data_IF_012831091439
#
_entry.id   IF_012831091439
#
_cell.length_a   1.000
_cell.length_b   1.000
_cell.length_c   1.000
_cell.angle_alpha   90.00
_cell.angle_beta   90.00
_cell.angle_gamma   90.00
#
_symmetry.space_group_name_H-M   'P 1'
#
loop_
_entity.id
_entity.type
_entity.pdbx_description
1 polymer ?
#
# COMPACT_ATOMS: atom_id res chain seq x y z
N UNK A 1 -22.41 7.45 6.82
CA UNK A 1 -22.46 8.84 7.58
C UNK A 1 -22.37 9.74 7.74
N UNK A 2 -22.67 11.01 8.32
CA UNK A 2 -23.20 12.00 8.07
C UNK A 2 -22.16 13.33 7.39
N UNK A 3 -22.48 14.09 6.66
CA UNK A 3 -21.35 15.03 6.03
C UNK A 3 -20.90 15.41 7.34
N UNK A 4 -19.34 15.86 7.28
CA UNK A 4 -18.57 16.84 7.79
C UNK A 4 -19.11 18.34 7.61
N UNK A 5 -19.24 19.25 8.38
CA UNK A 5 -20.11 20.79 8.44
C UNK A 5 -18.96 21.29 8.73
N UNK A 6 -18.07 21.09 9.06
CA UNK A 6 -16.71 21.98 9.80
C UNK A 6 -15.79 21.94 8.83
N UNK A 7 -15.88 21.13 7.80
CA UNK A 7 -14.99 21.45 6.76
C UNK A 7 -15.90 21.77 5.56
N UNK A 8 -15.32 22.87 4.46
CA UNK A 8 -15.88 23.27 3.19
C UNK A 8 -14.93 23.35 2.32
N UNK A 9 -13.32 23.21 1.97
CA UNK A 9 -12.50 23.03 0.92
C UNK A 9 -11.81 21.67 1.21
N UNK A 10 -11.60 21.28 0.01
CA UNK A 10 -10.55 19.46 0.37
C UNK A 10 -9.52 19.36 -0.84
N UNK A 11 -8.09 19.52 -0.61
CA UNK A 11 -7.66 19.07 -1.71
C UNK A 11 -7.22 17.77 -1.99
N UNK A 12 -7.26 16.84 -3.04
CA UNK A 12 -6.76 15.98 -3.37
C UNK A 12 -5.60 16.13 -3.67
N UNK A 13 -4.94 15.02 -3.54
CA UNK A 13 -3.20 15.26 -4.15
C UNK A 13 -3.51 13.81 -5.36
N UNK A 14 -3.28 14.07 -6.21
CA UNK A 14 -3.20 13.11 -7.55
C UNK A 14 -2.05 12.31 -7.43
N UNK A 15 -1.60 11.27 -8.47
CA UNK A 15 -0.76 10.31 -8.55
C UNK A 15 0.56 10.88 -9.26
N UNK A 16 0.36 11.94 -10.53
CA UNK A 16 1.52 12.28 -11.46
C UNK A 16 1.64 11.57 -12.28
N UNK A 17 2.92 11.70 -12.93
CA UNK A 17 2.75 11.17 -14.26
C UNK A 17 2.22 9.50 -14.24
N UNK A 18 1.82 8.73 -14.83
CA UNK A 18 1.66 7.47 -15.25
C UNK A 18 3.08 6.64 -15.23
N UNK A 19 3.23 5.87 -14.26
CA UNK A 19 4.60 5.16 -14.42
C UNK A 19 3.84 3.88 -14.33
N UNK A 20 4.52 2.95 -15.15
CA UNK A 20 4.27 1.74 -15.62
C UNK A 20 3.74 0.96 -14.36
N UNK A 21 2.69 0.13 -14.24
CA UNK A 21 2.17 -0.40 -13.03
C UNK A 21 1.81 0.03 -11.93
N UNK A 22 1.39 1.46 -12.10
CA UNK A 22 1.13 2.02 -10.90
C UNK A 22 0.43 3.61 -11.29
N UNK A 23 -0.57 3.43 -12.30
CA UNK A 23 -1.31 4.67 -12.40
C UNK A 23 -2.38 4.89 -12.98
N UNK A 24 -2.82 4.18 -13.94
CA UNK A 24 -4.34 3.99 -14.46
C UNK A 24 -5.54 3.71 -13.25
N UNK A 25 -5.43 3.19 -12.07
CA UNK A 25 -6.15 3.09 -11.08
C UNK A 25 -6.31 4.54 -10.01
N UNK A 26 -5.51 5.01 -10.30
CA UNK A 26 -5.65 5.99 -8.83
C UNK A 26 -6.06 7.26 -10.11
N UNK A 27 -6.30 7.44 -11.30
CA UNK A 27 -6.88 8.24 -12.17
C UNK A 27 -8.61 8.13 -12.21
N UNK A 28 -8.80 7.13 -12.26
CA UNK A 28 -10.25 6.65 -11.69
C UNK A 28 -10.27 6.92 -10.40
N UNK A 29 -10.00 6.38 -9.66
CA UNK A 29 -10.29 6.68 -8.34
C UNK A 29 -10.17 8.28 -7.64
N UNK A 30 -8.96 8.74 -8.01
CA UNK A 30 -9.29 10.21 -7.89
C UNK A 30 -9.98 11.10 -8.28
N UNK A 31 -10.64 10.60 -9.75
CA UNK A 31 -11.63 11.26 -10.41
C UNK A 31 -12.83 11.24 -9.69
N UNK A 32 -13.57 10.21 -9.13
CA UNK A 32 -14.37 9.87 -8.55
C UNK A 32 -14.69 10.12 -7.38
N UNK A 33 -13.42 10.68 -6.40
CA UNK A 33 -13.16 11.34 -5.52
C UNK A 33 -13.70 12.53 -5.47
N UNK A 34 -13.30 13.33 -6.08
CA UNK A 34 -13.45 14.76 -6.61
C UNK A 34 -14.98 15.17 -6.85
N UNK A 35 -15.64 14.21 -7.55
CA UNK A 35 -16.57 14.18 -8.15
C UNK A 35 -17.50 13.89 -6.93
N UNK A 36 -17.07 13.19 -5.93
CA UNK A 36 -18.36 12.44 -4.82
C UNK A 36 -17.74 13.77 -3.59
N UNK A 37 -16.64 14.85 -3.31
CA UNK A 37 -16.26 15.63 -2.64
C UNK A 37 -17.39 17.02 -3.36
N UNK A 38 -17.42 16.75 -4.76
CA UNK A 38 -18.41 18.25 -5.11
C UNK A 38 -19.92 17.99 -4.82
N UNK A 39 -19.83 16.40 -5.19
CA UNK A 39 -21.61 15.91 -4.48
C UNK A 39 -21.90 16.34 -3.58
N UNK A 40 -21.26 15.99 -2.33
CA UNK A 40 -21.34 16.48 -1.10
C UNK A 40 -21.17 18.11 -0.50
N UNK A 41 -20.92 18.93 -1.88
CA UNK A 41 -21.23 20.24 -1.74
C UNK A 41 -19.90 20.95 -1.43
N UNK A 42 -18.73 20.17 -1.03
CA UNK A 42 -17.34 20.72 -0.85
C UNK A 42 -16.53 21.58 -2.29
N UNK A 43 -15.56 22.66 -1.64
CA UNK A 43 -15.35 23.10 -2.72
C UNK A 43 -13.84 22.16 -2.56
N UNK A 44 -13.47 21.69 -3.94
CA UNK A 44 -12.64 20.94 -4.41
C UNK A 44 -10.75 21.25 -5.33
N UNK A 45 -10.04 20.73 -4.49
CA UNK A 45 -8.89 21.47 -5.46
C UNK A 45 -7.75 20.34 -5.05
N UNK A 46 -7.69 20.38 -6.67
CA UNK A 46 -6.90 19.01 -7.31
C UNK A 46 -5.34 19.38 -7.42
N UNK A 47 -4.52 18.70 -7.34
CA UNK A 47 -2.95 18.81 -7.40
C UNK A 47 -2.47 17.36 -8.29
N UNK A 48 -2.39 17.78 -9.40
CA UNK A 48 -1.18 16.45 -10.24
C UNK A 48 -0.83 16.86 -11.59
N UNK A 49 0.46 16.37 -12.01
CA UNK A 49 1.64 17.15 -12.76
C UNK A 49 1.03 16.55 -13.79
N UNK A 50 0.28 15.70 -14.27
CA UNK A 50 -0.62 15.06 -15.44
C UNK A 50 -1.00 15.20 -16.12
N UNK A 51 -1.31 16.31 -17.53
CA UNK A 51 -1.97 17.02 -18.27
C UNK A 51 -2.80 15.74 -18.77
N UNK A 52 -2.10 14.73 -19.27
CA UNK A 52 -3.12 13.70 -19.67
C UNK A 52 -4.11 12.88 -19.20
N UNK A 53 -4.47 13.61 -18.38
CA UNK A 53 -5.62 12.62 -17.47
C UNK A 53 -6.88 12.92 -16.92
N UNK A 54 -7.82 12.04 -17.33
CA UNK A 54 -9.39 12.59 -17.20
C UNK A 54 -9.58 13.74 -16.01
N UNK A 55 -8.74 13.04 -14.80
CA UNK A 55 -8.42 13.70 -13.57
C UNK A 55 -8.39 15.54 -13.28
N UNK A 56 -7.43 15.90 -14.48
CA UNK A 56 -6.96 17.20 -14.59
C UNK A 56 -7.97 17.96 -15.25
N UNK A 57 -8.98 17.12 -15.95
CA UNK A 57 -9.93 17.88 -16.84
C UNK A 57 -10.74 19.33 -15.80
N UNK A 58 -11.41 20.13 -16.28
CA UNK A 58 -11.71 21.11 -15.60
C UNK A 58 -12.83 21.36 -15.15
N UNK A 59 -13.78 20.43 -15.36
CA UNK A 59 -15.18 20.19 -14.79
C UNK A 59 -15.24 18.92 -13.27
N UNK A 60 -14.04 18.51 -13.28
CA UNK A 60 -13.77 17.27 -12.14
C UNK A 60 -13.56 18.12 -10.96
N UNK A 61 -12.76 19.22 -10.68
CA UNK A 61 -12.61 19.52 -9.55
C UNK A 61 -12.51 21.51 -9.73
N UNK A 62 -13.03 22.12 -8.81
CA UNK A 62 -13.25 23.59 -8.97
C UNK A 62 -11.75 24.50 -9.01
N UNK A 63 -10.64 23.80 -8.43
CA UNK A 63 -9.18 24.68 -9.08
C UNK A 63 -8.32 23.25 -9.28
N UNK A 64 -7.94 23.55 -10.41
CA UNK A 64 -6.74 22.35 -10.81
C UNK A 64 -5.47 22.90 -10.93
N UNK A 65 -4.22 22.35 -10.00
CA UNK A 65 -2.97 22.63 -10.18
C UNK A 65 -2.13 21.90 -10.88
N UNK A 66 -1.65 22.18 -11.86
CA UNK A 66 -0.86 20.81 -12.91
C UNK A 66 0.79 21.28 -12.47
N UNK A 67 0.77 20.91 -11.07
CA UNK A 67 2.33 21.16 -10.59
C UNK A 67 3.38 20.45 -10.57
N UNK A 68 4.15 19.97 -10.39
CA UNK A 68 4.82 18.79 -9.51
C UNK A 68 4.89 18.73 -8.63
N UNK A 69 4.43 17.17 -8.27
CA UNK A 69 3.94 16.51 -6.87
C UNK A 69 5.17 16.27 -6.33
N UNK A 70 5.79 17.57 -5.94
CA UNK A 70 7.53 17.90 -5.01
C UNK A 70 7.07 18.47 -3.52
N UNK A 71 7.18 17.87 -2.72
CA UNK A 71 6.80 19.32 -1.31
C UNK A 71 6.55 20.28 -1.36
N UNK A 72 7.91 20.97 -2.22
CA UNK A 72 7.86 22.46 -2.30
C UNK A 72 6.85 23.05 -3.19
N UNK A 73 6.65 22.36 -3.81
CA UNK A 73 5.45 23.10 -5.14
C UNK A 73 4.06 22.70 -4.11
N UNK A 74 3.84 21.74 -3.70
CA UNK A 74 1.85 21.12 -2.39
C UNK A 74 2.62 22.13 -1.44
N UNK A 75 3.58 22.64 -0.90
CA UNK A 75 3.23 22.76 0.18
C UNK A 75 2.97 24.45 0.17
N UNK A 76 3.46 25.53 -0.92
CA UNK A 76 3.23 26.52 -1.65
C UNK A 76 1.52 26.46 -1.67
N UNK A 77 0.87 25.12 -2.78
CA UNK A 77 -0.30 25.79 -2.74
C UNK A 77 -0.98 24.94 -1.70
N UNK A 78 -0.54 24.65 -1.02
CA UNK A 78 -1.58 24.38 0.71
C UNK A 78 -1.71 25.43 1.60
N UNK A 79 -0.19 26.55 1.40
CA UNK A 79 -0.27 28.15 2.30
C UNK A 79 -1.07 28.87 1.31
N UNK A 80 -1.58 28.71 0.03
CA UNK A 80 -1.97 29.76 -0.99
C UNK A 80 -3.44 29.10 -0.61
N UNK A 81 -3.66 27.80 -0.78
CA UNK A 81 -5.42 27.43 -0.95
C UNK A 81 -5.98 27.72 0.74
N UNK A 82 -5.32 27.17 1.52
CA UNK A 82 -5.60 27.01 2.74
C UNK A 82 -6.85 26.11 2.38
N UNK A 83 -6.68 24.67 2.50
CA UNK A 83 -7.68 23.61 2.50
C UNK A 83 -8.13 23.42 4.10
N UNK A 84 -9.00 23.05 3.79
CA UNK A 84 -9.62 22.60 5.93
C UNK A 84 -9.34 21.19 5.33
N UNK A 85 -8.94 20.55 4.63
CA UNK A 85 -8.60 19.11 4.89
C UNK A 85 -7.46 18.67 3.66
N UNK A 86 -6.94 17.90 3.19
CA UNK A 86 -6.06 16.50 2.40
C UNK A 86 -7.00 15.35 2.58
N UNK A 87 -6.87 15.15 1.22
CA UNK A 87 -6.91 13.57 0.78
C UNK A 87 -5.72 12.90 0.09
N UNK A 88 -4.93 12.17 0.27
CA UNK A 88 -3.17 12.02 0.07
C UNK A 88 -3.90 10.59 -0.58
N UNK A 89 -4.79 9.32 0.44
CA UNK A 89 -4.57 8.30 -0.19
C UNK A 89 -5.31 7.44 -1.63
N UNK A 90 -5.55 8.83 -2.24
CA UNK A 90 -6.16 8.62 -4.01
C UNK A 90 -5.10 8.77 -4.95
N UNK A 91 -3.58 9.77 -4.33
CA UNK A 91 -2.59 9.63 -5.18
C UNK A 91 -1.82 8.72 -5.17
N UNK A 92 -1.79 7.42 -4.95
CA UNK A 92 -1.42 6.34 -4.58
C UNK A 92 -0.16 6.67 -3.57
N UNK A 93 1.03 5.84 -4.09
CA UNK A 93 2.11 6.26 -2.98
C UNK A 93 2.39 7.79 -2.73
N UNK A 94 2.66 8.11 -4.23
CA UNK A 94 3.33 9.54 -4.09
C UNK A 94 2.48 10.58 -3.31
N UNK A 95 1.05 10.43 -3.66
CA UNK A 95 0.41 11.12 -2.35
C UNK A 95 0.25 10.72 -1.16
N UNK A 96 0.45 9.67 -0.35
CA UNK A 96 0.85 9.17 0.59
C UNK A 96 2.26 9.75 1.09
N UNK A 97 3.32 9.31 0.13
CA UNK A 97 4.54 10.33 0.64
C UNK A 97 4.54 11.63 0.96
N UNK A 98 3.98 12.49 -0.31
CA UNK A 98 4.01 14.20 -0.02
C UNK A 98 3.02 14.40 1.29
N UNK A 99 1.85 13.83 1.74
CA UNK A 99 1.18 13.94 2.93
C UNK A 99 1.93 13.70 4.29
N UNK A 100 3.14 12.63 4.55
CA UNK A 100 3.64 12.38 5.21
C UNK A 100 5.11 13.22 5.26
N UNK A 101 5.20 14.07 4.01
CA UNK A 101 6.54 15.22 4.15
C UNK A 101 6.18 16.12 4.75
N UNK A 102 4.73 16.52 4.25
CA UNK A 102 3.82 17.88 4.32
C UNK A 102 3.87 17.75 6.19
N UNK A 103 3.07 16.92 7.10
CA UNK A 103 3.46 16.58 8.40
C UNK A 103 4.68 16.91 9.22
N UNK A 104 5.66 15.90 8.70
CA UNK A 104 6.91 16.42 9.19
C UNK A 104 7.73 17.55 8.81
N UNK A 105 6.99 18.34 8.13
CA UNK A 105 7.56 19.86 7.69
C UNK A 105 7.03 20.58 8.22
N UNK A 106 5.40 20.54 9.18
CA UNK A 106 4.62 20.94 10.19
C UNK A 106 4.16 22.10 9.38
N UNK A 107 3.84 21.88 7.61
CA UNK A 107 3.09 22.46 6.59
C UNK A 107 1.41 22.56 7.02
N UNK A 108 1.03 21.61 7.49
CA UNK A 108 -0.42 20.54 7.86
C UNK A 108 -0.70 21.61 9.12
N UNK A 109 0.35 21.22 10.12
CA UNK A 109 -0.22 22.19 11.17
C UNK A 109 -0.13 23.79 11.20
N UNK A 110 1.05 24.47 10.72
CA UNK A 110 0.79 25.64 10.04
C UNK A 110 -0.23 26.34 9.62
N UNK A 111 -0.78 25.60 8.84
CA UNK A 111 -2.48 25.76 7.45
C UNK A 111 -3.64 25.50 8.24
N UNK A 112 -3.50 24.90 9.30
CA UNK A 112 -4.71 24.02 9.79
C UNK A 112 -5.30 22.62 9.23
N UNK A 113 -4.15 22.36 8.16
CA UNK A 113 -4.90 20.64 7.74
C UNK A 113 -5.01 19.83 8.19
N UNK A 114 -6.15 19.00 8.51
CA UNK A 114 -6.63 17.63 8.35
C UNK A 114 -5.73 16.99 7.33
N UNK A 115 -5.39 15.85 7.82
CA UNK A 115 -5.57 14.73 6.97
C UNK A 115 -6.80 13.37 6.62
N UNK A 116 -7.54 13.93 5.85
CA UNK A 116 -8.72 12.83 5.73
C UNK A 116 -8.60 11.45 4.97
N UNK A 117 -8.86 10.40 5.52
CA UNK A 117 -9.22 9.09 5.81
C UNK A 117 -7.96 8.60 6.70
N UNK A 118 -6.99 7.89 6.62
CA UNK A 118 -5.85 7.49 7.08
C UNK A 118 -5.02 8.35 8.13
N UNK A 119 -4.57 8.60 9.10
CA UNK A 119 -3.87 9.22 9.86
C UNK A 119 -2.35 8.74 9.33
N UNK A 120 -1.07 10.33 9.64
CA UNK A 120 0.02 10.15 9.02
C UNK A 120 0.62 8.77 9.96
N UNK A 121 0.41 8.86 11.21
CA UNK A 121 0.75 7.49 11.97
C UNK A 121 0.47 6.34 11.81
N UNK A 122 -0.99 5.73 11.63
CA UNK A 122 -1.23 5.18 10.44
C UNK A 122 -0.31 4.12 9.46
N UNK A 123 -0.09 5.84 8.29
CA UNK A 123 0.58 5.61 7.21
C UNK A 123 2.35 5.09 7.42
N UNK A 124 2.95 5.53 8.03
CA UNK A 124 4.40 5.41 8.77
C UNK A 124 4.17 4.19 9.47
N UNK A 125 3.31 3.62 10.24
CA UNK A 125 3.22 1.99 10.90
C UNK A 125 2.73 0.92 9.74
N UNK A 126 2.19 1.25 8.81
CA UNK A 126 1.56 0.83 7.90
C UNK A 126 2.96 0.15 6.26
N UNK A 127 3.65 1.46 6.51
CA UNK A 127 4.49 1.56 5.55
C UNK A 127 5.56 1.07 5.62
N UNK A 128 6.38 1.18 6.95
CA UNK A 128 7.64 0.65 7.54
C UNK A 128 7.42 -0.82 7.77
N UNK A 129 8.65 -1.38 7.16
CA UNK A 129 8.90 -2.82 7.60
C UNK A 129 8.78 -3.64 9.13
N UNK A 130 9.45 -2.51 9.87
CA UNK A 130 9.67 -3.35 11.58
C UNK A 130 8.70 -2.88 12.38
N UNK A 131 8.29 -1.69 12.29
CA UNK A 131 6.83 -1.25 13.06
C UNK A 131 5.68 -2.51 12.38
N UNK A 132 5.80 -2.39 10.94
CA UNK A 132 4.38 -3.28 10.75
C UNK A 132 4.47 -4.71 11.05
N UNK A 133 5.72 -5.30 11.16
CA UNK A 133 6.06 -6.54 11.44
C UNK A 133 5.55 -6.82 13.17
N UNK A 134 6.32 -5.59 13.95
CA UNK A 134 5.95 -5.94 15.14
C UNK A 134 4.71 -5.45 15.60
N UNK A 135 3.36 -4.85 14.86
CA UNK A 135 2.18 -4.90 14.95
C UNK A 135 1.67 -6.05 14.86
N UNK A 136 1.90 -6.84 13.57
CA UNK A 136 1.23 -8.26 13.07
C UNK A 136 1.92 -9.10 14.37
N UNK A 137 3.08 -8.96 14.94
CA UNK A 137 3.56 -10.27 15.96
C UNK A 137 2.88 -9.73 17.55
N UNK A 138 2.51 -8.53 17.55
CA UNK A 138 2.06 -8.15 18.82
C UNK A 138 0.53 -8.56 18.56
N UNK A 139 -0.24 -8.81 17.42
CA UNK A 139 -1.46 -8.89 17.20
C UNK A 139 -1.47 -11.27 16.82
N UNK A 140 -0.55 -11.20 16.99
CA UNK A 140 -0.63 -13.20 16.73
C UNK A 140 -0.52 -13.01 15.06
N UNK A 141 -0.17 -11.80 14.35
CA UNK A 141 -0.71 -12.33 12.99
C UNK A 141 0.53 -13.15 12.64
N UNK A 142 0.94 -14.13 11.05
CA UNK A 142 2.08 -14.25 10.95
C UNK A 142 2.55 -13.58 9.75
N UNK A 143 3.95 -13.37 9.75
CA UNK A 143 3.96 -12.43 8.65
C UNK A 143 5.55 -13.53 8.33
N UNK A 144 6.33 -13.45 7.11
CA UNK A 144 6.93 -13.78 6.88
C UNK A 144 8.50 -13.84 7.41
N UNK A 145 8.87 -14.99 8.21
CA UNK A 145 9.77 -15.35 8.93
C UNK A 145 11.38 -14.44 7.65
N UNK A 146 11.87 -13.42 8.14
CA UNK A 146 13.12 -12.70 7.39
C UNK A 146 14.16 -12.57 8.53
N UNK A 147 15.52 -12.21 8.60
CA UNK A 147 16.58 -12.06 8.98
C UNK A 147 17.76 -10.86 8.10
N UNK A 148 18.17 -10.06 8.56
CA UNK A 148 19.17 -9.35 8.12
C UNK A 148 20.57 -9.90 8.01
N UNK A 149 20.98 -9.65 7.02
CA UNK A 149 22.53 -10.69 7.03
C UNK A 149 23.58 -9.55 6.19
N UNK A 150 24.95 -9.45 7.22
CA UNK A 150 25.71 -7.86 6.21
C UNK A 150 26.59 -8.67 6.16
N UNK A 151 26.67 -10.37 5.84
CA UNK A 151 27.66 -10.92 5.01
C UNK A 151 27.17 -12.36 4.70
N UNK A 152 28.16 -12.88 3.96
CA UNK A 152 27.99 -14.40 3.26
C UNK A 152 27.47 -15.69 4.75
N UNK A 153 28.16 -15.46 5.45
CA UNK A 153 27.90 -16.54 7.00
C UNK A 153 26.67 -16.27 7.81
N UNK A 154 25.91 -14.60 7.95
CA UNK A 154 25.53 -14.35 8.54
C UNK A 154 23.89 -14.74 7.80
N UNK A 155 24.16 -14.61 6.47
CA UNK A 155 22.57 -14.94 5.56
C UNK A 155 22.90 -16.33 5.87
N UNK A 156 24.11 -17.61 5.60
CA UNK A 156 23.66 -18.87 5.78
C UNK A 156 23.09 -19.36 7.10
N UNK A 157 23.21 -18.69 8.04
CA UNK A 157 22.90 -19.25 9.58
C UNK A 157 21.19 -18.67 9.42
N UNK A 158 20.88 -17.51 8.81
CA UNK A 158 19.31 -17.44 8.75
C UNK A 158 18.91 -17.96 7.89
N UNK A 159 19.11 -18.52 6.56
CA UNK A 159 18.80 -18.93 5.95
C UNK A 159 18.51 -20.58 6.65
N UNK A 160 19.60 -21.41 7.45
CA UNK A 160 19.12 -22.83 8.65
C UNK A 160 18.23 -22.09 9.24
N UNK A 161 18.21 -21.01 10.02
CA UNK A 161 17.28 -21.10 11.21
C UNK A 161 15.87 -21.09 10.17
N UNK A 162 15.81 -20.02 8.90
CA UNK A 162 14.16 -19.89 8.33
C UNK A 162 13.76 -20.99 7.68
N UNK A 163 15.06 -22.19 7.03
CA UNK A 163 14.35 -23.37 6.06
C UNK A 163 14.19 -22.62 4.67
N UNK A 164 15.29 -23.85 3.92
CA UNK A 164 15.39 -23.27 2.38
C UNK A 164 13.80 -24.29 1.91
N UNK A 165 13.32 -23.18 0.27
CA UNK A 165 14.21 -22.42 -0.45
C UNK A 165 14.08 -20.86 0.90
N UNK A 166 15.14 -20.07 0.18
CA UNK A 166 14.69 -18.48 1.05
C UNK A 166 14.81 -17.16 -0.55
N UNK A 167 14.60 -16.55 -0.16
CA UNK A 167 14.46 -15.05 -1.03
C UNK A 167 16.08 -14.04 -0.53
N UNK A 168 16.51 -13.89 -1.65
CA UNK A 168 17.37 -12.78 -0.97
C UNK A 168 16.49 -11.38 -1.96
N UNK A 169 16.81 -10.45 -0.55
CA UNK A 169 16.65 -8.87 -0.87
C UNK A 169 17.92 -8.09 -0.66
N UNK A 170 18.35 -7.79 -1.32
CA UNK A 170 19.25 -6.57 -1.14
C UNK A 170 18.25 -5.22 -1.24
N UNK A 171 19.14 -4.67 0.38
CA UNK A 171 18.48 -3.11 1.02
C UNK A 171 18.69 -2.20 -0.07
N UNK A 172 17.69 -1.72 -0.08
CA UNK A 172 17.54 0.04 -0.81
C UNK A 172 18.11 -0.35 -2.53
N UNK A 173 18.02 -1.33 -3.11
CA UNK A 173 17.79 -1.57 -4.32
C UNK A 173 16.70 -1.23 -5.15
N UNK A 174 16.07 -0.73 -6.28
CA UNK A 174 14.98 -1.14 -6.66
C UNK A 174 14.81 -2.14 -8.14
N UNK A 175 13.55 -2.07 -8.09
CA UNK A 175 12.81 -3.04 -8.73
C UNK A 175 13.67 -4.44 -8.35
N UNK A 176 13.94 -4.47 -7.40
CA UNK A 176 14.67 -6.40 -6.93
C UNK A 176 15.58 -6.68 -7.52
N UNK A 177 16.29 -5.70 -8.30
CA UNK A 177 17.64 -5.82 -8.89
C UNK A 177 18.63 -6.47 -7.29
N UNK A 178 19.18 -7.63 -8.05
CA UNK A 178 20.50 -8.76 -7.42
C UNK A 178 19.89 -9.32 -6.41
N UNK A 179 18.13 -9.44 -6.60
CA UNK A 179 17.56 -10.58 -5.86
C UNK A 179 17.51 -11.61 -6.53
N UNK A 180 17.13 -12.77 -5.42
CA UNK A 180 16.64 -14.32 -6.26
C UNK A 180 16.24 -15.18 -5.02
N UNK A 181 16.01 -16.16 -5.60
CA UNK A 181 15.68 -17.58 -4.78
C UNK A 181 17.32 -18.23 -4.58
N UNK A 182 17.15 -18.81 -3.22
CA UNK A 182 18.34 -19.76 -3.27
C UNK A 182 17.45 -21.21 -2.52
N UNK A 183 17.88 -22.00 -3.19
CA UNK A 183 17.18 -23.67 -2.99
C UNK A 183 17.91 -24.53 -2.22
N UNK A 184 19.07 -23.57 -1.85
CA UNK A 184 20.51 -24.26 -1.21
C UNK A 184 20.86 -23.52 -0.31
N UNK A 185 22.23 -23.87 0.16
CA UNK A 185 23.38 -22.77 0.38
C UNK A 185 24.67 -22.21 0.15
N UNK A 186 24.40 -23.67 -1.64
CA UNK A 186 25.47 -23.35 -2.76
C UNK A 186 25.23 -22.15 -3.20
N UNK A 187 24.05 -22.31 -3.41
CA UNK A 187 23.23 -21.39 -4.59
C UNK A 187 23.54 -19.64 -3.56
N UNK A 188 22.83 -19.75 -2.74
CA UNK A 188 22.71 -18.90 -1.56
C UNK A 188 23.91 -17.94 -1.30
N UNK A 189 25.17 -18.49 -0.90
CA UNK A 189 26.64 -18.28 -1.14
C UNK A 189 27.23 -17.79 -2.49
N UNK A 190 26.80 -17.89 -3.66
CA UNK A 190 27.05 -17.49 -4.82
C UNK A 190 26.02 -16.24 -4.85
N UNK A 191 24.92 -16.24 -4.60
CA UNK A 191 23.96 -14.96 -4.83
C UNK A 191 23.97 -13.64 -3.93
N UNK A 192 24.43 -14.05 -2.90
CA UNK A 192 24.68 -13.25 -1.80
C UNK A 192 26.22 -12.20 -1.92
N UNK A 193 27.54 -12.86 -3.04
CA UNK A 193 28.29 -11.91 -3.37
C UNK A 193 28.00 -10.41 -4.13
N UNK A 194 27.07 -11.29 -4.71
CA UNK A 194 26.09 -10.25 -5.83
C UNK A 194 25.48 -9.24 -5.45
N UNK A 195 24.76 -9.89 -4.32
CA UNK A 195 23.64 -9.39 -3.34
C UNK A 195 23.99 -7.89 -2.71
N UNK A 196 25.19 -8.21 -1.64
CA UNK A 196 26.19 -7.61 -0.63
C UNK A 196 26.66 -6.18 -1.69
N UNK A 197 27.03 -6.21 -3.03
CA UNK A 197 27.92 -5.38 -4.03
C UNK A 197 26.86 -4.62 -4.29
N UNK A 198 25.34 -5.17 -4.76
CA UNK A 198 24.57 -4.28 -5.24
C UNK A 198 23.95 -3.00 -4.22
N UNK A 199 23.70 -3.36 -2.74
CA UNK A 199 22.94 -3.12 -2.05
C UNK A 199 24.11 -1.81 -1.24
N UNK A 200 24.07 -0.81 -1.13
CA UNK A 200 24.71 0.73 -0.82
C UNK A 200 24.87 0.78 0.77
N UNK A 201 24.11 0.10 1.24
CA UNK A 201 24.96 -0.43 2.89
C UNK A 201 25.45 -1.79 2.76
N UNK A 202 25.82 -2.32 1.83
CA UNK A 202 25.98 -3.94 2.09
C UNK A 202 25.24 -5.15 2.82
N UNK A 203 23.87 -4.75 3.05
CA UNK A 203 22.86 -5.49 3.68
C UNK A 203 21.66 -6.44 2.50
N UNK A 204 21.69 -7.24 2.76
CA UNK A 204 20.95 -7.83 2.51
C UNK A 204 19.33 -9.02 3.09
N UNK A 205 18.37 -8.63 2.90
CA UNK A 205 17.31 -9.26 3.69
C UNK A 205 17.19 -10.67 3.61
N UNK A 206 17.28 -11.97 4.22
CA UNK A 206 16.91 -13.24 4.14
C UNK A 206 15.69 -13.94 4.65
N UNK A 207 15.01 -13.95 3.43
CA UNK A 207 13.68 -13.92 3.36
C UNK A 207 13.03 -15.95 3.33
N UNK A 208 11.91 -16.03 4.07
CA UNK A 208 10.90 -17.36 3.64
C UNK A 208 10.62 -17.32 2.17
N UNK A 209 10.59 -18.20 1.34
CA UNK A 209 10.32 -18.25 0.40
C UNK A 209 8.71 -19.20 -0.02
N UNK A 210 8.13 -18.33 -0.22
CA UNK A 210 6.44 -18.56 -0.58
C UNK A 210 6.17 -19.09 -1.98
N UNK A 211 7.02 -19.40 -2.54
CA UNK A 211 7.10 -19.14 -4.33
C UNK A 211 5.94 -20.79 -4.05
N UNK A 212 4.56 -20.94 -5.21
CA UNK A 212 3.85 -21.38 -5.14
C UNK A 212 2.53 -21.38 -4.45
N UNK A 213 2.34 -20.02 -3.49
CA UNK A 213 1.52 -19.83 -2.25
C UNK A 213 0.58 -19.28 -3.24
N UNK A 214 -0.51 -19.03 -2.79
CA UNK A 214 -1.79 -18.43 -3.99
C UNK A 214 -1.62 -17.15 -2.57
N UNK A 215 -1.55 -15.82 -3.68
CA UNK A 215 -1.93 -14.86 -3.34
C UNK A 215 -3.70 -14.11 -3.24
N UNK A 216 -4.25 -13.85 -2.01
CA UNK A 216 -5.07 -13.56 -2.02
C UNK A 216 -4.83 -11.78 -1.23
N UNK A 217 -6.47 -11.62 -2.18
CA UNK A 217 -6.39 -9.80 -1.22
C UNK A 217 -7.92 -9.37 -1.07
N UNK A 218 -8.16 -8.78 0.16
CA UNK A 218 -8.61 -8.26 0.78
C UNK A 218 -8.87 -6.90 0.23
N UNK A 219 -10.44 -6.80 0.21
CA UNK A 219 -10.55 -4.72 0.51
C UNK A 219 -11.34 -4.87 1.88
N UNK A 220 -10.97 -4.05 2.32
CA UNK A 220 -11.37 -3.74 3.33
C UNK A 220 -11.71 -1.84 3.79
N UNK A 221 -12.43 -2.01 4.45
CA UNK A 221 -13.20 -0.18 4.75
C UNK A 221 -13.56 -0.20 6.10
N UNK A 222 -12.73 1.01 6.98
CA UNK A 222 -13.76 1.73 8.36
C UNK A 222 -13.58 2.64 8.60
N UNK A 223 -14.62 2.81 9.50
CA UNK A 223 -15.24 4.82 9.94
C UNK A 223 -14.17 4.82 11.05
N UNK A 224 -14.25 5.63 11.47
CA UNK A 224 -13.66 6.35 12.27
C UNK A 224 -14.45 5.88 13.86
N UNK A 225 -15.91 5.75 13.55
CA UNK A 225 -16.58 4.79 15.07
C UNK A 225 -16.12 3.32 14.72
N UNK A 226 -15.27 2.88 14.14
CA UNK A 226 -14.30 0.91 14.09
C UNK A 226 -15.88 -0.08 13.34
N UNK A 227 -16.51 1.09 12.63
CA UNK A 227 -17.71 -0.05 11.67
C UNK A 227 -16.48 -0.66 10.43
N UNK A 228 -16.15 -1.35 10.33
CA UNK A 228 -15.38 -2.28 9.01
C UNK A 228 -16.09 -3.23 8.97
N UNK A 229 -15.57 -3.47 7.06
CA UNK A 229 -16.55 -4.38 6.31
C UNK A 229 -15.20 -4.74 5.60
N UNK A 230 -14.72 -5.77 5.52
CA UNK A 230 -14.57 -6.41 3.79
C UNK A 230 -15.62 -6.30 2.81
N UNK A 231 -15.18 -5.69 1.87
CA UNK A 231 -16.08 -5.20 0.33
C UNK A 231 -16.00 -6.60 -0.32
N UNK A 232 -14.70 -7.05 -0.62
CA UNK A 232 -14.69 -8.55 -1.23
C UNK A 232 -12.86 -8.61 -1.03
N UNK A 233 -13.13 -10.11 -1.16
CA UNK A 233 -11.73 -10.83 -1.53
C UNK A 233 -11.28 -11.05 -3.36
N UNK A 234 -10.39 -11.17 -3.61
CA UNK A 234 -9.72 -11.01 -5.12
C UNK A 234 -8.71 -12.44 -5.21
N UNK A 235 -8.39 -13.37 -5.82
CA UNK A 235 -7.48 -14.34 -5.96
C UNK A 235 -6.84 -13.70 -7.22
N UNK A 236 -5.16 -13.69 -7.27
CA UNK A 236 -4.50 -13.35 -7.98
C UNK A 236 -4.09 -14.93 -8.78
N UNK A 237 -4.52 -15.46 -10.12
CA UNK A 237 -3.76 -16.32 -10.44
C UNK A 237 -2.71 -16.72 -11.07
N UNK A 238 -2.06 -15.51 -11.10
CA UNK A 238 -0.54 -16.11 -11.44
C UNK A 238 -0.07 -16.31 -9.27
N UNK A 239 1.16 -17.51 -9.08
CA UNK A 239 1.56 -17.37 -7.81
C UNK A 239 2.66 -16.07 -7.97
N UNK A 240 2.38 -16.18 -5.72
CA UNK A 240 3.02 -15.52 -5.22
C UNK A 240 4.67 -15.03 -5.80
N UNK A 241 4.64 -13.44 -5.86
CA UNK A 241 6.06 -13.06 -6.83
C UNK A 241 6.18 -12.23 -7.96
N UNK A 242 4.84 -13.09 -9.01
CA UNK A 242 4.17 -12.06 -10.35
C UNK A 242 3.78 -10.30 -9.00
N UNK A 243 4.16 -9.36 -10.19
CA UNK A 243 4.01 -8.37 -9.59
C UNK A 243 2.53 -8.12 -9.94
N UNK A 244 1.74 -8.10 -8.81
CA UNK A 244 0.02 -7.89 -8.82
C UNK A 244 -0.79 -7.16 -10.25
N UNK A 245 0.33 -5.75 -11.09
CA UNK A 245 -0.36 -5.03 -12.11
C UNK A 245 0.31 -5.89 -13.30
N UNK A 246 0.64 -7.09 -12.84
CA UNK A 246 0.99 -7.75 -14.39
C UNK A 246 0.04 -9.35 -14.23
N UNK A 247 -0.69 -9.30 -12.75
CA UNK A 247 -1.36 -10.95 -12.65
C UNK A 247 -2.63 -10.89 -13.28
N UNK A 248 -3.67 -11.86 -13.93
CA UNK A 248 -4.60 -11.77 -13.39
C UNK A 248 -5.69 -11.96 -12.38
N UNK A 249 -6.38 -10.94 -11.84
CA UNK A 249 -6.94 -11.07 -10.49
C UNK A 249 -8.39 -11.26 -10.94
N UNK A 250 -8.69 -12.32 -9.98
CA UNK A 250 -10.58 -12.60 -10.49
C UNK A 250 -11.29 -12.14 -8.87
N UNK A 251 -12.52 -11.45 -8.70
CA UNK A 251 -13.29 -11.27 -7.77
C UNK A 251 -14.07 -11.92 -7.92
N UNK A 252 -14.89 -12.55 -7.06
CA UNK A 252 -14.45 -12.63 -5.80
C UNK A 252 -13.68 -13.96 -6.06
N UNK A 253 -12.77 -14.44 -5.12
CA UNK A 253 -11.56 -15.52 -4.80
C UNK A 253 -12.35 -16.96 -5.36
N UNK A 254 -11.87 -17.62 -6.30
CA UNK A 254 -12.82 -19.19 -6.80
C UNK A 254 -11.92 -20.23 -5.74
N UNK A 255 -11.18 -20.03 -5.39
CA UNK A 255 -10.25 -21.41 -5.01
C UNK A 255 -9.96 -21.51 -3.05
N UNK A 256 -10.65 -20.81 -2.83
CA UNK A 256 -10.88 -20.78 -1.30
C UNK A 256 -12.25 -21.83 -0.86
N UNK A 257 -11.40 -22.13 0.16
CA UNK A 257 -12.59 -22.66 1.06
C UNK A 257 -13.25 -22.12 1.82
N UNK A 258 -15.14 -21.86 2.43
CA UNK A 258 -15.26 -21.06 3.34
C UNK A 258 -15.08 -20.45 4.58
N UNK A 259 -13.75 -21.69 5.07
CA UNK A 259 -12.82 -21.98 6.60
C UNK A 259 -11.54 -20.76 5.93
N UNK A 260 -10.57 -20.93 4.30
CA UNK A 260 -9.83 -20.31 4.65
C UNK A 260 -10.10 -18.45 4.57
N UNK A 261 -11.51 -18.53 3.64
CA UNK A 261 -12.10 -17.16 3.38
C UNK A 261 -12.22 -16.39 4.74
N UNK A 262 -13.14 -17.14 5.84
CA UNK A 262 -12.99 -16.48 6.70
C UNK A 262 -11.94 -15.84 7.85
N UNK A 263 -11.21 -17.32 7.83
CA UNK A 263 -9.47 -16.69 8.29
C UNK A 263 -8.75 -15.82 8.45
N UNK A 264 -8.84 -15.38 6.54
CA UNK A 264 -8.35 -13.93 5.88
C UNK A 264 -9.38 -13.17 6.46
N UNK A 265 -10.41 -12.96 6.41
CA UNK A 265 -11.29 -12.22 6.47
C UNK A 265 -10.88 -11.67 8.13
N UNK A 266 -11.08 -12.06 8.52
CA UNK A 266 -10.87 -12.13 10.33
C UNK A 266 -9.68 -11.24 10.39
N UNK A 267 -8.70 -11.66 10.11
CA UNK A 267 -6.85 -11.38 9.83
C UNK A 267 -7.39 -10.02 9.25
N UNK A 268 -7.82 -9.83 7.86
CA UNK A 268 -7.62 -8.21 7.75
C UNK A 268 -8.82 -7.50 8.38
N UNK A 269 -9.57 -7.50 9.54
CA UNK A 269 -10.21 -6.86 9.68
C UNK A 269 -9.58 -6.72 10.84
N UNK A 270 -9.06 -7.62 11.84
CA UNK A 270 -8.29 -7.38 13.23
C UNK A 270 -6.73 -6.05 12.26
N UNK A 271 -6.54 -6.44 11.63
CA UNK A 271 -5.30 -5.84 11.13
C UNK A 271 -5.68 -3.86 10.81
N UNK A 272 -6.85 -3.52 9.93
CA UNK A 272 -7.45 -2.10 9.94
C UNK A 272 -7.69 -1.69 11.31
N UNK A 273 -8.56 -2.51 12.05
CA UNK A 273 -8.70 -1.71 13.39
C UNK A 273 -7.33 -1.67 14.22
N UNK A 274 -6.24 -2.01 14.29
CA UNK A 274 -5.17 -2.09 14.85
C UNK A 274 -4.33 -0.79 14.50
N UNK A 275 -4.26 -1.06 13.11
CA UNK A 275 -3.94 0.04 12.14
C UNK A 275 -4.27 1.54 11.93
N UNK A 276 -5.81 1.72 12.79
CA UNK A 276 -6.56 2.42 12.80
C UNK A 276 -6.78 3.38 11.39
N UNK A 277 -6.98 2.48 10.51
CA UNK A 277 -6.82 3.16 9.19
C UNK A 277 -8.46 3.46 8.87
N UNK A 278 -8.47 4.97 8.55
CA UNK A 278 -9.98 5.27 8.08
C UNK A 278 -10.00 5.34 6.54
N UNK A 279 -11.13 4.96 5.93
CA UNK A 279 -11.29 4.40 4.46
C UNK A 279 -10.75 3.25 4.26
N UNK A 280 -10.59 3.03 2.66
CA UNK A 280 -10.11 2.06 2.60
C UNK A 280 -8.84 1.37 2.31
N UNK A 281 -8.38 0.04 2.49
CA UNK A 281 -6.93 -0.46 2.27
C UNK A 281 -7.65 -1.66 1.94
N UNK A 282 -6.05 -2.06 1.15
CA UNK A 282 -6.08 -3.41 0.84
C UNK A 282 -4.94 -3.83 1.31
N UNK A 283 -5.70 -5.72 1.67
CA UNK A 283 -4.27 -6.11 2.52
C UNK A 283 -4.02 -7.45 1.90
N UNK A 284 -3.00 -7.58 1.44
CA UNK A 284 -2.34 -8.92 1.07
C UNK A 284 -1.57 -9.76 1.38
N UNK A 285 -2.11 -11.34 1.15
CA UNK A 285 -2.02 -12.60 1.94
C UNK A 285 -1.26 -13.73 1.14
N UNK A 286 -0.33 -14.25 1.17
CA UNK A 286 0.15 -15.42 0.64
C UNK A 286 -0.02 -16.97 1.70
N UNK A 287 -1.27 -17.61 1.13
CA UNK A 287 -2.11 -18.92 1.70
C UNK A 287 -1.53 -20.51 1.07
N UNK A 288 -0.80 -21.03 2.03
CA UNK A 288 -0.27 -22.13 1.64
C UNK A 288 -1.56 -23.11 0.99
N UNK A 289 -1.43 -23.52 0.03
CA UNK A 289 -2.59 -24.18 -1.25
C UNK A 289 -2.38 -25.65 -0.41
N UNK A 290 -1.87 -26.28 0.50
CA UNK A 290 -2.01 -27.45 0.64
C UNK A 290 -1.78 -27.75 2.56
N UNK A 291 -1.61 -26.22 3.19
CA UNK A 291 -2.70 -26.54 4.40
C UNK A 291 -3.18 -24.88 4.82
N UNK A 292 -3.90 -24.86 5.83
CA UNK A 292 -3.97 -23.03 6.40
C UNK A 292 -3.37 -22.12 6.57
N UNK A 293 -1.48 -22.58 6.55
CA UNK A 293 -0.91 -21.81 6.64
C UNK A 293 -1.21 -20.71 5.63
N UNK A 294 -0.71 -19.26 6.47
CA UNK A 294 -0.92 -18.21 5.66
C UNK A 294 -0.11 -17.12 6.19
N UNK A 295 0.48 -15.93 5.57
CA UNK A 295 1.35 -14.70 5.86
C UNK A 295 0.86 -13.81 5.26
N UNK A 296 0.78 -12.82 6.32
CA UNK A 296 1.01 -11.52 5.41
C UNK A 296 1.81 -10.48 5.05
N UNK A 297 1.48 -10.57 3.55
CA UNK A 297 2.48 -9.81 2.78
C UNK A 297 2.67 -8.14 2.86
N UNK A 298 1.75 -7.81 2.68
CA UNK A 298 1.55 -5.88 2.92
C UNK A 298 -0.02 -5.29 2.92
N UNK A 299 0.29 -4.38 3.61
CA UNK A 299 -0.99 -3.60 3.83
C UNK A 299 -1.12 -2.39 2.95
N UNK A 300 -1.85 -1.75 1.97
CA UNK A 300 -1.90 -0.41 1.43
C UNK A 300 -2.82 0.05 1.97
N UNK A 301 -2.40 1.21 3.21
CA UNK A 301 -3.46 1.68 3.61
C UNK A 301 -4.01 2.99 2.80
N UNK A 302 -4.30 2.28 1.21
CA UNK A 302 -4.90 3.74 -0.07
C UNK A 302 -5.65 2.65 -0.41
N UNK A 303 -6.54 3.52 -1.56
CA UNK A 303 -6.99 2.80 -2.53
C UNK A 303 -5.44 2.01 -3.34
N UNK A 304 -6.08 1.02 -4.29
CA UNK A 304 -5.36 0.00 -5.10
C UNK A 304 -6.20 -0.03 -6.31
N UNK A 305 -5.34 -0.84 -7.61
CA UNK A 305 -6.04 -1.06 -8.37
C UNK A 305 -7.40 -2.30 -7.83
N UNK A 306 -6.97 -3.11 -7.17
CA UNK A 306 -8.11 -3.72 -6.14
C UNK A 306 -9.48 -3.24 -5.46
N UNK A 307 -9.08 -2.16 -5.18
CA UNK A 307 -10.69 -1.34 -4.81
C UNK A 307 -11.01 -1.05 -5.97
N UNK A 308 -11.12 -0.63 -7.69
CA UNK A 308 -11.71 -0.34 -8.82
C UNK A 308 -12.33 -1.85 -8.81
N UNK A 309 -11.28 -2.78 -8.93
CA UNK A 309 -12.16 -3.92 -9.53
C UNK A 309 -13.13 -4.47 -8.26
N UNK A 310 -13.04 -4.34 -6.98
CA UNK A 310 -14.02 -4.49 -5.93
C UNK A 310 -14.95 -3.49 -6.16
N UNK A 311 -14.88 -2.74 -6.14
CA UNK A 311 -16.08 -1.40 -6.67
C UNK A 311 -17.18 -2.22 -7.77
N UNK A 312 -16.06 -2.86 -8.94
CA UNK A 312 -16.93 -2.99 -10.33
C UNK A 312 -17.42 -4.52 -9.30
N UNK A 313 -16.97 -5.19 -8.90
CA UNK A 313 -17.70 -6.68 -8.42
C UNK A 313 -18.84 -6.62 -7.37
N UNK A 314 -18.38 -5.75 -6.46
CA UNK A 314 -19.49 -5.79 -5.35
C UNK A 314 -20.81 -4.13 -5.59
N UNK A 315 -20.70 -3.84 -6.67
CA UNK A 315 -21.80 -3.07 -7.35
C UNK A 315 -22.07 -1.57 -6.52
#
# INVERSE_FOLDING_TARGET
>A
MPKRTDIKKVMVIGSGPIVIGQAAEFDYAGTQACLALKEEGYEVVLVNSNPATIQTDVQIADKVYMEPLTLEYVAKIVRYERPDAIVPGLGGQTGLNLAVQLAKKGVLQECQVEILGTSFQSIEQAEDRELFKELCQSLGEPVLPSLIANNIDEAVEAAKRIGYPVVLRPAFTLGGTGGGFADDETQLREMMRNALSLSPVHQVLIEKSIKGYKEIEYEVIRDHNDTAIAICNMENIDPVGVHTGDSIVVAPSQTLTNKEYQLLRDSALRLIRALKIEGGCNVQFALDPLSFNYYLIEVNPRVSRSSALASKASG
#
